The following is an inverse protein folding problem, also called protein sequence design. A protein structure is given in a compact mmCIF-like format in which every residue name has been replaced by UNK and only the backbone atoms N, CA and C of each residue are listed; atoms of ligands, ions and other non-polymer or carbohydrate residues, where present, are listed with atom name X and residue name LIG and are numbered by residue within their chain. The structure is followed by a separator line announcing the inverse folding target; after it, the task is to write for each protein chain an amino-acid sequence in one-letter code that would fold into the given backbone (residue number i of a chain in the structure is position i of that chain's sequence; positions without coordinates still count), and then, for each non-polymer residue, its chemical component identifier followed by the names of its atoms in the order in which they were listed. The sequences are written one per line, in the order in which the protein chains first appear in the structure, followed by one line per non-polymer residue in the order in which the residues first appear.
data_IF_183373677710
#
_entry.id   IF_183373677710
#
_cell.length_a   1.000
_cell.length_b   1.000
_cell.length_c   1.000
_cell.angle_alpha   90.00
_cell.angle_beta   90.00
_cell.angle_gamma   90.00
#
_symmetry.space_group_name_H-M   'P 1'
#
loop_
_entity.id
_entity.type
_entity.pdbx_description
1 polymer ?
#
# COMPACT_ATOMS: atom_id res chain seq x y z
N UNK A 1 -14.41 11.76 27.70
CA UNK A 1 -14.47 10.78 26.90
C UNK A 1 -15.53 10.97 25.75
N UNK A 2 -15.61 10.91 24.82
CA UNK A 2 -16.72 11.00 23.55
C UNK A 2 -16.77 9.68 22.25
N UNK A 3 -18.24 9.11 22.34
CA UNK A 3 -18.07 8.24 21.74
C UNK A 3 -18.97 8.61 20.28
N UNK A 4 -18.61 8.46 19.33
CA UNK A 4 -18.97 8.81 17.74
C UNK A 4 -19.06 7.33 17.50
N UNK A 5 -20.63 7.43 16.53
CA UNK A 5 -20.97 6.46 15.62
C UNK A 5 -20.54 6.99 14.22
N UNK A 6 -19.72 6.06 13.39
CA UNK A 6 -19.25 6.49 11.75
C UNK A 6 -19.64 5.66 11.11
N UNK A 7 -20.31 5.93 10.22
CA UNK A 7 -20.68 4.59 8.87
C UNK A 7 -19.59 4.70 8.21
N UNK A 8 -19.29 3.95 7.21
CA UNK A 8 -17.95 3.69 6.43
C UNK A 8 -18.60 3.26 5.54
N UNK A 9 -19.24 2.38 5.18
CA UNK A 9 -20.42 2.04 4.12
C UNK A 9 -21.25 1.16 4.42
N UNK A 10 -22.23 0.86 3.27
CA UNK A 10 -23.93 0.54 3.91
C UNK A 10 -23.52 -0.68 5.03
N UNK A 11 -22.75 -1.47 4.93
CA UNK A 11 -22.72 -2.87 5.69
C UNK A 11 -21.78 -2.56 7.02
N UNK A 12 -20.99 -1.45 6.90
CA UNK A 12 -19.84 -1.28 7.77
C UNK A 12 -20.15 -0.17 8.82
N UNK A 13 -20.61 -0.27 10.39
CA UNK A 13 -20.38 1.09 11.08
C UNK A 13 -19.30 0.63 12.37
N UNK A 14 -18.26 1.79 12.82
CA UNK A 14 -17.44 1.42 13.36
C UNK A 14 -18.06 2.89 14.73
N UNK A 15 -17.38 2.43 15.65
CA UNK A 15 -17.85 3.15 17.08
C UNK A 15 -16.10 3.89 17.08
N UNK A 16 -16.14 4.86 17.02
CA UNK A 16 -14.91 5.96 17.95
C UNK A 16 -14.67 6.54 18.75
N UNK A 17 -13.98 6.14 19.69
CA UNK A 17 -14.00 6.74 21.54
C UNK A 17 -12.29 7.64 20.76
N UNK A 18 -13.10 8.99 21.37
CA UNK A 18 -11.83 10.56 21.38
C UNK A 18 -11.77 10.48 22.90
N UNK A 19 -10.48 10.77 23.27
CA UNK A 19 -10.01 11.96 24.53
C UNK A 19 -10.29 13.34 24.07
N UNK A 20 -10.36 13.66 22.48
CA UNK A 20 -10.06 15.00 22.69
C UNK A 20 -11.74 15.57 22.60
N UNK A 21 -12.12 16.85 24.07
CA UNK A 21 -13.16 16.87 24.34
C UNK A 21 -14.00 17.97 23.31
N UNK A 22 -12.98 18.75 22.28
CA UNK A 22 -13.15 19.69 22.02
C UNK A 22 -13.85 19.12 20.06
N UNK A 23 -13.56 17.71 19.67
CA UNK A 23 -14.35 16.92 18.93
C UNK A 23 -16.24 17.00 19.38
N UNK A 24 -16.74 17.79 18.33
CA UNK A 24 -18.18 17.88 18.58
C UNK A 24 -18.83 16.96 17.45
N UNK A 25 -18.39 16.58 16.65
CA UNK A 25 -19.07 16.51 15.39
C UNK A 25 -18.94 14.79 14.64
N UNK A 26 -19.68 14.11 14.49
CA UNK A 26 -19.46 12.53 14.05
C UNK A 26 -18.53 13.23 12.27
N UNK A 27 -19.19 14.42 11.84
CA UNK A 27 -18.05 14.32 10.51
C UNK A 27 -16.74 15.01 10.69
N UNK A 28 -16.33 15.88 11.71
CA UNK A 28 -15.05 15.52 11.78
C UNK A 28 -14.02 14.48 12.37
N UNK A 29 -14.63 13.59 13.12
CA UNK A 29 -14.24 12.43 13.74
C UNK A 29 -14.22 11.62 12.43
N UNK A 30 -14.90 11.41 11.62
CA UNK A 30 -14.80 10.48 10.04
C UNK A 30 -13.56 11.23 9.34
N UNK A 31 -12.85 12.56 9.35
CA UNK A 31 -12.29 12.97 8.78
C UNK A 31 -10.73 12.72 9.23
N UNK A 32 -10.62 12.34 10.37
CA UNK A 32 -9.73 12.05 11.57
C UNK A 32 -9.34 10.78 11.45
N UNK A 33 -10.38 9.79 11.40
CA UNK A 33 -10.40 8.16 10.73
C UNK A 33 -10.07 8.11 9.28
N UNK A 34 -10.29 8.95 8.09
CA UNK A 34 -10.02 9.09 7.15
C UNK A 34 -8.70 9.45 6.72
N UNK A 35 -8.10 10.08 7.62
CA UNK A 35 -6.40 10.76 7.82
C UNK A 35 -5.98 9.51 8.34
N UNK A 36 -6.42 8.66 10.12
CA UNK A 36 -5.78 7.76 9.89
C UNK A 36 -5.46 6.45 9.36
N UNK A 37 -6.50 6.33 8.20
CA UNK A 37 -6.68 5.28 7.10
C UNK A 37 -5.22 5.36 6.58
N UNK A 38 -4.84 6.91 6.46
CA UNK A 38 -3.59 6.98 5.71
C UNK A 38 -2.56 5.98 6.00
N UNK A 39 -2.04 5.69 7.57
CA UNK A 39 -1.24 4.75 7.83
C UNK A 39 -1.51 3.64 7.36
N UNK A 40 -2.38 2.93 7.43
CA UNK A 40 -3.06 1.49 6.88
C UNK A 40 -2.63 1.45 5.61
N UNK A 41 -3.21 2.44 4.94
CA UNK A 41 -2.94 2.46 3.15
C UNK A 41 -1.32 2.33 3.11
N UNK A 42 -0.34 2.78 3.58
CA UNK A 42 1.25 3.44 3.43
C UNK A 42 1.44 1.41 4.16
N UNK A 43 1.14 1.01 4.53
CA UNK A 43 1.28 -0.16 5.60
C UNK A 43 1.14 -1.35 4.34
N UNK A 44 -0.09 -1.01 3.99
CA UNK A 44 -0.46 -2.48 3.12
C UNK A 44 0.49 -2.37 1.54
N UNK A 45 0.59 -1.26 1.31
CA UNK A 45 0.84 -0.97 -0.14
C UNK A 45 2.89 -1.44 0.01
N UNK A 46 3.03 -0.54 0.44
CA UNK A 46 4.71 -0.92 1.30
C UNK A 46 4.93 -2.90 0.97
N UNK A 47 4.18 -3.48 1.88
CA UNK A 47 4.57 -4.87 1.96
C UNK A 47 4.24 -5.71 0.61
N UNK A 48 2.91 -4.93 0.50
CA UNK A 48 2.44 -5.46 -1.07
C UNK A 48 3.28 -5.39 -2.22
N UNK A 49 4.25 -4.38 -2.40
CA UNK A 49 4.39 -3.68 -3.89
C UNK A 49 5.95 -3.59 -3.75
N UNK A 50 6.80 -3.71 -2.32
CA UNK A 50 8.17 -3.28 -1.95
C UNK A 50 8.84 -4.89 -1.24
N UNK A 51 8.01 -5.56 -1.10
CA UNK A 51 8.65 -6.49 -0.06
C UNK A 51 9.50 -6.51 0.96
N UNK A 52 8.73 -5.23 2.34
CA UNK A 52 9.66 -5.06 2.55
C UNK A 52 10.17 -5.60 4.36
N UNK A 53 8.96 -7.07 4.09
CA UNK A 53 9.44 -7.99 5.43
C UNK A 53 10.01 -9.31 4.89
N UNK A 54 10.06 -8.96 3.21
CA UNK A 54 10.95 -10.24 2.56
C UNK A 54 12.39 -10.48 2.84
N UNK A 55 12.99 -9.43 3.76
CA UNK A 55 14.57 -9.65 4.09
C UNK A 55 14.87 -10.79 5.04
N UNK A 56 15.80 -11.48 4.26
CA UNK A 56 16.14 -12.75 5.15
C UNK A 56 17.37 -12.32 5.77
N UNK A 57 18.09 -11.38 6.04
CA UNK A 57 19.36 -10.80 6.81
C UNK A 57 19.52 -11.46 8.12
N UNK A 58 20.39 -11.40 8.63
CA UNK A 58 20.03 -11.81 10.07
C UNK A 58 21.32 -10.12 11.04
N UNK A 59 21.60 -9.56 9.90
CA UNK A 59 22.70 -8.71 10.45
C UNK A 59 21.59 -7.09 10.43
N UNK A 60 21.72 -6.63 11.28
CA UNK A 60 21.15 -5.05 11.90
C UNK A 60 20.80 -4.42 10.20
N UNK A 61 22.50 -4.34 10.39
CA UNK A 61 22.93 -3.49 9.37
C UNK A 61 22.20 -3.16 8.15
N UNK A 62 21.77 -4.72 7.38
CA UNK A 62 21.38 -5.23 5.98
C UNK A 62 19.80 -4.67 6.25
N UNK A 63 19.35 -5.43 7.34
CA UNK A 63 18.15 -5.68 7.81
C UNK A 63 17.77 -3.80 7.07
N UNK A 64 18.37 -2.71 8.03
CA UNK A 64 18.04 -1.62 8.22
C UNK A 64 18.38 -1.02 6.91
N UNK A 65 18.97 -1.13 6.08
CA UNK A 65 19.84 -0.88 4.43
C UNK A 65 17.70 -1.31 3.50
N UNK A 66 18.03 -2.79 3.93
CA UNK A 66 16.34 -3.30 2.63
C UNK A 66 15.33 -2.17 2.94
N UNK A 67 15.24 -2.01 4.46
CA UNK A 67 13.98 -1.38 4.86
C UNK A 67 13.72 0.45 3.87
N UNK A 68 15.41 1.04 4.43
CA UNK A 68 15.48 1.84 3.53
C UNK A 68 15.13 1.89 2.17
N UNK A 69 15.79 0.49 1.26
CA UNK A 69 15.57 0.96 0.05
C UNK A 69 13.88 0.47 -0.34
N UNK A 70 13.40 -0.04 0.19
CA UNK A 70 11.96 -0.66 0.03
C UNK A 70 11.00 0.81 0.67
N UNK A 71 10.93 1.83 1.29
CA UNK A 71 10.68 3.21 1.35
C UNK A 71 10.85 3.81 0.14
N UNK A 72 12.28 3.51 -0.41
CA UNK A 72 12.90 4.65 -1.48
C UNK A 72 11.39 4.51 -2.55
N UNK A 73 12.09 3.27 -2.80
CA UNK A 73 11.02 2.51 -4.12
C UNK A 73 9.88 2.60 -4.27
N UNK A 74 9.06 2.57 -2.68
CA UNK A 74 7.47 2.83 -2.66
C UNK A 74 6.81 4.37 -2.96
N UNK A 75 7.77 5.48 -2.92
CA UNK A 75 8.13 6.77 -2.68
C UNK A 75 8.31 7.56 -4.07
N UNK A 76 9.01 6.57 -5.11
CA UNK A 76 8.89 6.83 -6.25
C UNK A 76 7.98 6.03 -7.15
N UNK A 77 7.29 4.79 -6.66
CA UNK A 77 5.99 3.85 -7.30
C UNK A 77 4.89 5.02 -6.99
N UNK A 78 4.95 5.48 -5.41
CA UNK A 78 4.04 6.49 -5.41
C UNK A 78 3.57 7.89 -6.11
N UNK A 79 4.86 8.25 -6.97
CA UNK A 79 4.48 8.99 -7.75
C UNK A 79 4.20 9.49 -9.01
N UNK A 80 5.46 7.86 -9.35
CA UNK A 80 4.65 7.43 -10.69
C UNK A 80 3.23 7.66 -11.01
N UNK A 81 2.74 6.69 -9.77
CA UNK A 81 1.51 6.37 -9.47
C UNK A 81 0.35 6.81 -9.85
N UNK A 82 0.92 8.34 -9.29
CA UNK A 82 0.25 10.02 -9.17
C UNK A 82 0.35 10.57 -10.81
N UNK A 83 1.32 10.39 -11.45
CA UNK A 83 1.80 11.21 -12.72
C UNK A 83 1.13 10.39 -13.58
N UNK A 84 0.64 9.07 -13.47
CA UNK A 84 -0.22 8.43 -14.84
C UNK A 84 -1.35 7.83 -14.42
N UNK A 85 -2.26 9.04 -13.61
CA UNK A 85 -3.26 8.56 -12.00
C UNK A 85 -3.90 7.16 -12.46
N UNK A 86 -3.00 6.20 -12.00
CA UNK A 86 -3.37 5.14 -11.55
C UNK A 86 -3.11 4.62 -10.37
N UNK A 87 -3.16 3.11 -9.94
CA UNK A 87 -2.83 2.53 -8.21
C UNK A 87 -1.41 1.91 -8.88
N UNK A 88 -0.62 1.81 -7.51
CA UNK A 88 0.59 1.49 -7.15
C UNK A 88 0.35 0.18 -7.89
N UNK A 89 -0.18 -0.60 -7.75
CA UNK A 89 -0.84 -2.08 -7.73
C UNK A 89 -0.59 -2.15 -9.13
N UNK A 90 -1.16 -1.25 -9.84
CA UNK A 90 -1.70 -1.37 -11.32
C UNK A 90 -0.41 -0.80 -12.25
N UNK A 91 0.35 -0.02 -11.14
CA UNK A 91 1.76 0.55 -12.06
C UNK A 91 2.71 -0.34 -11.80
N UNK A 92 3.06 -1.40 -10.95
CA UNK A 92 3.40 -2.38 -10.60
C UNK A 92 3.22 -3.83 -11.46
N UNK A 93 2.27 -3.85 -11.63
CA UNK A 93 2.20 -4.92 -12.47
C UNK A 93 2.21 -4.84 -13.96
N UNK A 94 1.82 -3.43 -14.33
CA UNK A 94 2.17 -3.10 -15.65
C UNK A 94 3.69 -2.98 -15.98
N UNK A 95 4.35 -3.20 -15.15
CA UNK A 95 5.51 -2.81 -15.73
C UNK A 95 6.48 -4.09 -16.09
N UNK A 96 5.88 -5.31 -15.66
CA UNK A 96 5.78 -6.65 -16.47
C UNK A 96 5.27 -7.06 -17.50
N UNK A 97 4.12 -6.78 -17.54
CA UNK A 97 2.95 -7.24 -17.84
C UNK A 97 2.89 -7.61 -19.82
N UNK A 98 3.64 -6.59 -20.76
CA UNK A 98 3.87 -6.41 -21.69
C UNK A 98 4.85 -7.16 -22.32
N UNK A 99 5.97 -7.17 -21.56
CA UNK A 99 7.25 -8.08 -21.70
C UNK A 99 6.29 -9.62 -21.66
N UNK A 100 6.02 -10.47 -20.11
CA UNK A 100 5.37 -11.28 -20.30
C UNK A 100 4.27 -11.68 -21.65
N UNK A 101 3.35 -10.72 -22.08
CA UNK A 101 2.17 -11.35 -23.03
C UNK A 101 3.04 -11.32 -24.43
N UNK A 102 3.98 -10.69 -24.46
CA UNK A 102 4.81 -10.95 -25.41
C UNK A 102 5.54 -12.05 -25.92
N UNK A 103 6.40 -12.00 -24.24
CA UNK A 103 6.80 -13.92 -24.13
C UNK A 103 5.96 -15.44 -24.31
N UNK A 104 4.95 -14.86 -23.84
CA UNK A 104 3.45 -15.99 -24.39
C UNK A 104 2.65 -16.24 -25.59
N UNK A 105 3.27 -15.29 -26.40
CA UNK A 105 2.92 -15.14 -27.96
C UNK A 105 3.36 -15.83 -28.78
N UNK A 106 4.61 -15.42 -28.19
CA UNK A 106 6.26 -15.65 -28.86
C UNK A 106 7.24 -15.99 -28.48
N UNK A 107 7.44 -16.99 -27.66
CA UNK A 107 8.65 -17.25 -26.82
C UNK A 107 9.48 -17.42 -27.17
N UNK A 108 10.63 -16.19 -26.85
CA UNK A 108 11.96 -16.34 -26.93
C UNK A 108 13.13 -17.66 -26.90
N UNK A 109 12.40 -18.11 -25.25
CA UNK A 109 12.78 -19.55 -24.63
C UNK A 109 12.35 -20.53 -24.62
N UNK A 110 12.84 -21.65 -25.76
CA UNK A 110 11.95 -22.55 -25.90
C UNK A 110 12.32 -23.42 -24.82
N UNK A 111 11.23 -23.63 -23.87
CA UNK A 111 11.13 -24.16 -22.47
C UNK A 111 11.23 -26.03 -23.01
N UNK A 112 11.95 -27.16 -23.31
CA UNK A 112 11.52 -27.96 -23.67
C UNK A 112 11.52 -28.93 -22.25
N UNK A 113 9.93 -29.85 -22.00
CA UNK A 113 9.60 -30.45 -21.19
C UNK A 113 10.61 -31.73 -21.20
N UNK A 114 11.91 -32.03 -20.68
CA UNK A 114 12.38 -33.38 -20.34
C UNK A 114 11.91 -34.49 -19.98
#
# INVERSE_FOLDING_TARGET
MKLFRVIVSTDKTEFVVTNDLTQNSTHDTQQVCAMRWKIEQFHREVKQTTGIESCQCRKQRIQRNHIACALLVWTRLKQLAQATATSIYQLKSRLLSHYLIGQLKSPTLAMKLG
#
